data_IF_303728184411
#
_entry.id   IF_303728184411
#
_cell.length_a   1.000
_cell.length_b   1.000
_cell.length_c   1.000
_cell.angle_alpha   90.00
_cell.angle_beta   90.00
_cell.angle_gamma   90.00
#
_symmetry.space_group_name_H-M   'P 1'
#
loop_
_entity.id
_entity.type
_entity.pdbx_description
1 polymer ?
#
# COMPACT_ATOMS: atom_id res chain seq x y z
N UNK A 1 2.15 14.27 7.11
CA UNK A 1 0.95 13.04 6.95
C UNK A 1 2.21 11.69 7.48
N UNK A 2 0.98 11.03 8.14
CA UNK A 2 1.73 9.41 8.11
C UNK A 2 0.97 8.16 7.38
N UNK A 3 2.23 7.63 6.40
CA UNK A 3 1.25 7.06 5.11
C UNK A 3 1.93 6.41 5.09
N UNK A 4 1.14 4.87 4.88
CA UNK A 4 1.46 3.30 4.82
C UNK A 4 1.50 3.18 3.48
N UNK A 5 2.33 2.57 2.80
CA UNK A 5 2.54 1.74 1.75
C UNK A 5 2.61 -0.43 1.60
N UNK A 6 1.52 -0.56 1.61
CA UNK A 6 1.41 -1.82 1.75
C UNK A 6 1.54 -2.60 0.66
N UNK A 7 2.98 -2.69 -0.06
CA UNK A 7 3.77 -3.56 -1.38
C UNK A 7 4.69 -2.52 -1.93
N UNK A 8 6.28 -2.71 -1.47
CA UNK A 8 7.26 -2.46 -2.11
C UNK A 8 7.49 -2.85 -3.44
N UNK A 9 6.55 -2.66 -4.05
CA UNK A 9 7.17 -3.44 -5.81
C UNK A 9 7.37 -1.53 -6.14
N UNK A 10 6.80 -1.82 -7.86
CA UNK A 10 7.07 -0.83 -8.42
C UNK A 10 6.54 0.50 -8.06
N UNK A 11 5.15 -0.18 -8.58
CA UNK A 11 4.26 1.34 -8.27
C UNK A 11 4.26 2.03 -6.55
N UNK A 12 4.58 0.76 -5.37
CA UNK A 12 3.92 1.30 -4.38
C UNK A 12 6.06 2.05 -4.06
N UNK A 13 6.81 1.31 -4.68
CA UNK A 13 8.50 2.19 -4.71
C UNK A 13 8.13 3.56 -5.15
N UNK A 14 7.57 3.85 -6.59
CA UNK A 14 7.73 4.96 -6.98
C UNK A 14 6.81 5.99 -5.99
N UNK A 15 5.36 5.39 -5.52
CA UNK A 15 4.42 6.40 -4.97
C UNK A 15 5.56 7.00 -3.50
N UNK A 16 5.56 6.29 -2.55
CA UNK A 16 6.20 6.06 -1.67
C UNK A 16 7.99 6.51 -1.33
N UNK A 17 8.92 6.76 -2.60
CA UNK A 17 9.76 7.72 -2.45
C UNK A 17 9.27 9.19 -2.89
N UNK A 18 8.46 9.65 -3.66
CA UNK A 18 8.16 10.87 -3.91
C UNK A 18 7.07 11.25 -2.89
N UNK A 19 5.90 10.24 -2.04
CA UNK A 19 5.54 10.78 -0.80
C UNK A 19 7.04 11.38 0.28
N UNK A 20 7.71 10.75 0.47
CA UNK A 20 8.57 10.96 1.46
C UNK A 20 9.90 11.86 1.24
N UNK A 21 10.07 12.33 -0.12
CA UNK A 21 10.59 13.59 -1.03
C UNK A 21 9.89 14.69 -0.80
N UNK A 22 8.76 14.80 -0.65
CA UNK A 22 7.49 15.52 -0.49
C UNK A 22 7.08 15.98 1.22
N UNK A 23 7.98 15.08 2.41
CA UNK A 23 8.49 15.32 3.70
C UNK A 23 7.11 14.66 4.57
N UNK A 24 6.36 14.10 3.91
CA UNK A 24 5.85 12.45 4.33
C UNK A 24 6.56 11.83 5.21
N UNK A 25 5.90 11.19 6.19
CA UNK A 25 6.29 9.89 6.99
C UNK A 25 6.13 8.69 6.31
N UNK A 26 7.03 8.52 5.75
CA UNK A 26 6.72 6.88 4.86
C UNK A 26 7.19 5.41 5.63
N UNK A 27 6.18 4.42 5.48
CA UNK A 27 6.85 3.66 6.35
C UNK A 27 6.09 2.32 5.12
N UNK A 28 7.32 1.45 4.59
CA UNK A 28 6.58 0.31 3.62
C UNK A 28 6.42 -0.67 4.23
N UNK A 29 5.23 -1.78 3.82
CA UNK A 29 4.96 -2.91 4.29
C UNK A 29 5.57 -4.10 3.46
N UNK A 30 6.69 -4.97 4.26
CA UNK A 30 7.75 -5.24 3.26
C UNK A 30 8.22 -7.06 4.15
N UNK A 31 8.21 -7.54 3.74
CA UNK A 31 8.54 -9.19 4.06
C UNK A 31 9.84 -9.10 3.28
N UNK A 32 10.84 -10.53 3.99
CA UNK A 32 11.85 -11.24 3.85
C UNK A 32 13.40 -10.00 3.15
N UNK A 33 14.04 -10.24 1.88
CA UNK A 33 14.87 -9.58 1.55
C UNK A 33 14.84 -8.09 0.99
N UNK A 34 14.14 -7.81 0.90
CA UNK A 34 13.08 -6.51 0.60
C UNK A 34 12.92 -5.55 1.33
N UNK A 35 12.11 -6.16 3.07
CA UNK A 35 12.20 -5.56 4.11
C UNK A 35 13.62 -5.06 4.41
N UNK A 36 14.65 -6.29 4.39
CA UNK A 36 16.20 -5.63 5.04
C UNK A 36 16.45 -4.78 4.21
N UNK A 37 16.80 -5.06 2.72
CA UNK A 37 17.45 -3.99 1.92
C UNK A 37 16.35 -2.36 2.38
N UNK A 38 15.32 -2.52 2.20
CA UNK A 38 14.44 -1.07 2.58
C UNK A 38 15.27 -0.48 4.20
N UNK A 39 15.63 -1.13 5.23
CA UNK A 39 15.66 -1.15 6.66
C UNK A 39 17.59 -0.33 6.46
N UNK A 40 17.67 -1.05 5.70
CA UNK A 40 19.36 -0.98 5.10
C UNK A 40 19.71 0.39 4.47
N UNK A 41 18.90 0.83 3.85
CA UNK A 41 19.74 1.73 2.02
C UNK A 41 18.93 2.68 2.53
N UNK A 42 17.41 2.77 2.87
CA UNK A 42 16.05 3.20 2.25
C UNK A 42 15.81 3.02 0.81
N UNK A 43 14.96 4.04 0.14
CA UNK A 43 14.42 3.43 -1.18
C UNK A 43 15.03 4.27 -1.95
N UNK A 44 14.86 3.62 -2.90
CA UNK A 44 15.56 4.14 -4.27
C UNK A 44 14.37 4.16 -5.81
N UNK A 45 14.56 5.01 -6.21
CA UNK A 45 13.63 5.15 -7.60
C UNK A 45 14.22 5.67 -8.18
N UNK A 46 14.58 4.85 -9.59
CA UNK A 46 15.58 4.82 -10.83
C UNK A 46 14.32 5.63 -11.99
N UNK A 47 14.05 6.24 -12.37
CA UNK A 47 13.25 7.29 -13.64
C UNK A 47 13.94 6.75 -15.00
N UNK A 48 13.49 6.47 -16.01
CA UNK A 48 13.67 6.20 -17.62
C UNK A 48 14.48 7.13 -17.92
N UNK A 49 14.40 8.56 -17.41
CA UNK A 49 14.99 9.37 -18.41
C UNK A 49 16.74 9.29 -17.48
N UNK A 50 17.10 8.28 -16.55
CA UNK A 50 18.33 8.01 -15.95
C UNK A 50 18.76 8.81 -14.53
N UNK A 51 17.84 9.59 -14.41
CA UNK A 51 17.68 10.07 -12.90
C UNK A 51 17.11 9.01 -11.69
N UNK A 52 18.01 9.19 -10.68
CA UNK A 52 17.64 8.28 -9.19
C UNK A 52 17.42 9.46 -8.18
N UNK A 53 16.03 8.97 -7.22
CA UNK A 53 15.40 9.83 -6.44
C UNK A 53 15.84 8.77 -5.29
N UNK A 54 16.61 9.19 -4.12
CA UNK A 54 16.56 8.01 -3.00
C UNK A 54 16.03 9.13 -1.94
N UNK A 55 15.21 8.27 -0.99
CA UNK A 55 14.44 8.64 0.17
C UNK A 55 14.87 7.42 1.04
N UNK A 56 16.13 8.10 1.92
CA UNK A 56 16.73 7.52 2.93
C UNK A 56 15.81 7.24 4.28
N UNK A 57 14.97 8.24 4.82
CA UNK A 57 14.32 8.42 6.03
C UNK A 57 13.03 7.46 5.79
N UNK A 58 12.87 6.51 4.56
CA UNK A 58 11.69 6.02 4.51
C UNK A 58 12.23 4.64 6.06
N UNK A 59 10.66 4.57 6.59
CA UNK A 59 10.61 3.40 7.35
C UNK A 59 9.79 2.07 6.51
N UNK A 60 10.68 0.87 7.21
CA UNK A 60 9.99 -0.65 6.46
C UNK A 60 9.93 -1.00 7.97
N UNK A 61 8.87 -2.28 7.72
CA UNK A 61 8.64 -3.30 8.89
C UNK A 61 7.38 -4.05 8.58
N UNK A 62 7.51 -5.23 8.97
CA UNK A 62 6.31 -6.35 8.75
C UNK A 62 5.06 -5.36 9.06
N UNK A 63 3.75 -6.54 9.18
CA UNK A 63 2.82 -5.92 9.25
C UNK A 63 2.18 -6.15 10.66
N UNK A 64 3.09 -6.90 11.43
CA UNK A 64 2.70 -7.25 12.79
C UNK A 64 3.48 -5.94 14.08
N UNK A 65 4.26 -5.56 12.97
CA UNK A 65 5.12 -4.45 13.38
C UNK A 65 4.88 -2.88 13.56
N UNK A 66 3.50 -3.14 12.54
CA UNK A 66 3.10 -1.90 11.86
C UNK A 66 2.19 -1.08 12.78
N UNK A 67 2.32 -0.02 12.67
CA UNK A 67 1.55 0.86 13.53
C UNK A 67 0.17 2.00 12.78
N UNK A 68 -0.97 2.47 13.22
CA UNK A 68 -2.10 3.09 12.30
C UNK A 68 -1.03 4.56 11.83
N UNK A 69 -1.89 4.47 10.47
CA UNK A 69 -1.26 5.55 9.69
C UNK A 69 -2.88 6.61 9.04
N UNK A 70 -2.33 7.72 8.76
CA UNK A 70 -3.27 8.71 7.91
C UNK A 70 -3.67 8.28 6.73
N UNK A 71 -3.37 7.75 5.72
CA UNK A 71 -3.46 7.00 4.39
C UNK A 71 -2.77 6.07 4.47
N UNK A 72 -3.38 4.59 4.01
CA UNK A 72 -2.66 3.09 3.69
C UNK A 72 -3.22 3.32 2.31
N UNK A 73 -1.93 3.03 1.36
CA UNK A 73 -2.14 2.82 -0.18
C UNK A 73 -1.52 1.36 -0.28
N UNK A 74 -2.88 0.31 -0.99
CA UNK A 74 -2.46 -0.76 -1.31
C UNK A 74 -2.37 -1.16 -2.96
N UNK A 75 -0.77 -1.03 -2.91
CA UNK A 75 0.03 -1.27 -3.88
C UNK A 75 0.56 -2.69 -4.44
N UNK A 76 -0.49 -3.74 -4.04
CA UNK A 76 -0.21 -4.76 -4.13
C UNK A 76 -1.16 -5.34 -5.50
N UNK A 77 -0.53 -6.45 -6.00
CA UNK A 77 -1.67 -7.33 -6.76
C UNK A 77 -2.88 -7.45 -6.57
N UNK A 78 -4.28 -7.42 -6.97
CA UNK A 78 -5.81 -7.64 -6.74
C UNK A 78 -6.07 -9.28 -6.06
N UNK A 79 -5.00 -10.00 -6.06
CA UNK A 79 -5.67 -11.42 -5.64
C UNK A 79 -4.29 -11.53 -4.18
N UNK A 80 -3.64 -10.37 -4.00
CA UNK A 80 -2.68 -10.51 -2.48
C UNK A 80 -3.32 -9.73 -1.78
N UNK A 81 -4.65 -9.07 -1.90
CA UNK A 81 -5.47 -8.06 -0.94
C UNK A 81 -6.32 -9.10 -0.16
N UNK A 82 -7.17 -9.61 -0.68
CA UNK A 82 -7.96 -10.83 -0.39
C UNK A 82 -7.48 -11.44 1.01
N UNK A 83 -6.00 -12.08 1.18
CA UNK A 83 -5.51 -12.65 2.33
C UNK A 83 -4.84 -12.22 3.31
N UNK A 84 -4.69 -10.66 3.17
CA UNK A 84 -3.82 -10.06 4.00
C UNK A 84 -5.73 -8.86 4.48
N UNK A 85 -6.49 -9.09 3.91
CA UNK A 85 -7.63 -8.09 4.26
C UNK A 85 -7.70 -7.76 6.08
N UNK A 86 -7.82 -8.78 6.56
CA UNK A 86 -7.92 -8.53 8.17
C UNK A 86 -7.13 -7.86 8.52
N UNK A 87 -6.05 -8.07 8.25
CA UNK A 87 -4.47 -7.18 8.79
C UNK A 87 -4.30 -5.70 8.25
N UNK A 88 -5.27 -5.20 7.41
CA UNK A 88 -5.29 -4.16 6.92
C UNK A 88 -5.73 -2.99 7.94
N UNK A 89 -6.87 -3.77 8.85
CA UNK A 89 -7.08 -2.87 9.88
C UNK A 89 -6.29 -2.52 10.90
N UNK A 90 -4.98 -3.28 11.05
CA UNK A 90 -4.39 -3.01 12.13
C UNK A 90 -3.15 -1.70 11.47
N UNK A 91 -3.30 -1.09 10.37
CA UNK A 91 -2.44 -0.16 9.83
C UNK A 91 -3.47 1.13 10.22
N UNK A 92 -4.73 0.85 10.18
CA UNK A 92 -6.11 1.73 10.32
C UNK A 92 -6.58 2.33 11.87
N UNK A 93 -6.67 3.78 11.83
CA UNK A 93 -7.57 4.34 12.94
C UNK A 93 -8.87 5.15 12.37
N UNK A 94 -9.53 5.59 13.25
CA UNK A 94 -10.90 5.89 12.38
C UNK A 94 -10.68 6.94 11.20
N UNK A 95 -9.70 7.53 11.37
CA UNK A 95 -9.68 8.88 10.37
C UNK A 95 -8.73 8.51 9.13
N UNK A 96 -8.35 7.22 9.10
CA UNK A 96 -7.67 6.59 7.59
C UNK A 96 -8.30 6.43 6.80
N UNK A 97 -8.22 6.86 5.89
CA UNK A 97 -8.21 6.44 4.11
C UNK A 97 -7.10 5.96 3.52
N UNK A 98 -7.93 4.48 3.36
CA UNK A 98 -7.48 3.03 2.53
C UNK A 98 -8.01 3.48 1.22
N UNK A 99 -6.46 3.34 0.49
CA UNK A 99 -6.46 4.02 -1.01
C UNK A 99 -6.07 2.79 -1.92
N UNK A 100 -7.06 2.33 -2.65
CA UNK A 100 -6.73 1.12 -3.89
C UNK A 100 -5.77 1.33 -5.15
N UNK A 101 -4.98 0.69 -5.78
CA UNK A 101 -4.15 1.02 -6.54
C UNK A 101 -4.06 -0.01 -7.63
N UNK A 102 -5.06 -1.04 -7.66
CA UNK A 102 -4.85 -2.48 -8.45
C UNK A 102 -5.97 -1.69 -9.58
N UNK A 103 -5.37 -2.33 -10.68
CA UNK A 103 -5.98 -2.18 -11.72
C UNK A 103 -7.43 -2.64 -12.44
N UNK A 104 -8.04 -2.36 -13.09
CA UNK A 104 -9.63 -3.24 -13.07
C UNK A 104 -10.53 -2.79 -12.63
N UNK A 105 -11.53 -3.18 -12.46
CA UNK A 105 -12.96 -2.52 -11.45
C UNK A 105 -12.77 -3.16 -10.10
N UNK A 106 -12.60 -2.26 -9.04
CA UNK A 106 -12.88 -2.93 -7.41
C UNK A 106 -13.86 -3.77 -7.30
N UNK A 107 -12.82 -4.67 -6.32
CA UNK A 107 -14.53 -5.11 -5.70
C UNK A 107 -15.72 -5.36 -4.82
N UNK A 108 -15.46 -3.49 -4.52
CA UNK A 108 -16.24 -2.94 -3.61
C UNK A 108 -16.70 -2.05 -4.49
N UNK A 109 -17.31 -1.72 -6.08
CA UNK A 109 -17.24 -1.28 -6.85
C UNK A 109 -19.22 -1.41 -6.70
N UNK A 110 -19.46 -3.05 -6.40
CA UNK A 110 -20.74 -2.95 -6.25
C UNK A 110 -21.08 -2.90 -4.95
N UNK A 111 -20.36 -2.43 -3.46
CA UNK A 111 -20.69 -2.54 -2.79
C UNK A 111 -21.84 -1.25 -2.25
N UNK A 112 -22.66 -1.88 -1.74
CA UNK A 112 -24.20 -0.51 -1.35
C UNK A 112 -24.70 0.20 -2.36
N UNK A 113 -24.76 -0.31 -3.20
CA UNK A 113 -25.36 -0.01 -5.03
C UNK A 113 -26.78 -0.39 -4.68
N UNK A 114 -27.97 0.08 -4.39
CA UNK A 114 -29.40 -0.36 -4.99
C UNK A 114 -30.07 -0.69 -5.81
N UNK A 115 -29.01 -1.99 -6.75
CA UNK A 115 -29.64 -2.36 -8.18
C UNK A 115 -30.16 -3.91 -8.12
N UNK A 116 -31.83 -3.78 -8.53
CA UNK A 116 -32.07 -4.73 -8.81
C UNK A 116 -31.91 -5.95 -9.10
N UNK A 117 -30.04 -5.84 -9.69
CA UNK A 117 -29.05 -6.87 -10.24
C UNK A 117 -28.07 -7.65 -9.26
N UNK A 118 -28.73 -7.46 -8.17
CA UNK A 118 -27.95 -8.46 -6.93
C UNK A 118 -28.17 -9.83 -7.09
N UNK A 119 -27.52 -10.42 -8.43
CA UNK A 119 -27.20 -11.74 -7.99
C UNK A 119 -25.50 -11.78 -7.75
N UNK A 120 -25.59 -12.07 -6.94
CA UNK A 120 -23.56 -12.14 -6.62
C UNK A 120 -22.93 -13.09 -7.61
N UNK A 121 -22.47 -12.45 -8.87
CA UNK A 121 -21.57 -13.36 -9.62
C UNK A 121 -20.19 -13.69 -9.44
N UNK A 122 -19.90 -13.62 -8.08
CA UNK A 122 -18.46 -14.28 -7.28
C UNK A 122 -19.05 -14.59 -5.95
N UNK A 123 -19.24 -16.19 -5.88
CA UNK A 123 -19.33 -16.48 -4.36
C UNK A 123 -17.68 -16.29 -3.73
N UNK A 124 -17.88 -14.75 -3.08
CA UNK A 124 -16.78 -14.92 -2.05
C UNK A 124 -17.51 -15.60 -0.91
N UNK A 125 -16.99 -17.31 -0.63
CA UNK A 125 -16.92 -17.41 0.82
C UNK A 125 -15.99 -17.02 1.74
#
# INVERSE_FOLDING_TARGET
MKVCIYGAGAIGGYLGVKLALSGNKVTFIARGENLKAIQANGMTLNLEDGTSLHAPNVKACTIDEATPHDYVFLTMKSHQVSPVAEQIGRLCHDNTAVVTLQNGVPWWYFYNLQWSYRKPCYPFK
#
